data_IF_098321739810
#
_entry.id   IF_098321739810
#
_cell.length_a   1.000
_cell.length_b   1.000
_cell.length_c   1.000
_cell.angle_alpha   90.00
_cell.angle_beta   90.00
_cell.angle_gamma   90.00
#
_symmetry.space_group_name_H-M   'P 1'
#
loop_
_entity.id
_entity.type
_entity.pdbx_description
1 polymer ?
#
# COMPACT_ATOMS: atom_id res chain seq x y z
N UNK A 1 -6.46 -26.04 3.57
CA UNK A 1 -6.47 -25.36 4.37
C UNK A 1 -8.00 -24.67 4.46
N UNK A 2 -8.24 -23.97 5.59
CA UNK A 2 -9.52 -23.22 5.81
C UNK A 2 -9.44 -22.33 5.64
N UNK A 3 -11.20 -21.92 4.76
CA UNK A 3 -11.66 -20.83 3.89
C UNK A 3 -11.62 -19.55 4.74
N UNK A 4 -11.66 -19.88 6.18
CA UNK A 4 -12.19 -18.72 7.00
C UNK A 4 -10.78 -18.61 8.33
N UNK A 5 -10.49 -17.36 8.13
CA UNK A 5 -9.64 -17.14 9.41
C UNK A 5 -10.01 -17.72 11.12
N UNK A 6 -9.77 -17.36 11.79
CA UNK A 6 -7.44 -17.52 11.66
C UNK A 6 -6.75 -18.22 10.98
N UNK A 7 -5.90 -17.53 9.90
CA UNK A 7 -5.00 -18.35 9.38
C UNK A 7 -3.51 -18.43 10.19
N UNK A 8 -3.30 -19.64 10.85
CA UNK A 8 -1.75 -19.12 11.51
C UNK A 8 -0.69 -19.69 10.49
N UNK A 9 0.25 -19.40 10.82
CA UNK A 9 1.64 -19.53 10.21
C UNK A 9 2.05 -20.73 10.11
N UNK A 10 2.07 -21.54 8.84
CA UNK A 10 2.60 -22.83 8.61
C UNK A 10 3.52 -23.32 9.44
N UNK A 11 4.08 -24.69 9.93
CA UNK A 11 5.17 -25.00 10.57
C UNK A 11 6.45 -24.88 9.93
N UNK A 12 6.13 -25.03 8.51
CA UNK A 12 7.55 -24.82 7.49
C UNK A 12 7.90 -23.15 7.64
N UNK A 13 7.43 -22.42 8.06
CA UNK A 13 7.58 -21.04 8.16
C UNK A 13 7.90 -20.61 9.50
N UNK A 14 7.60 -20.60 10.60
CA UNK A 14 7.44 -20.41 11.73
C UNK A 14 8.88 -19.98 11.96
N UNK A 15 9.94 -20.55 11.59
CA UNK A 15 11.49 -20.54 11.74
C UNK A 15 12.17 -19.98 10.55
N UNK A 16 11.36 -19.53 9.54
CA UNK A 16 12.08 -19.15 8.39
C UNK A 16 11.93 -17.39 7.97
N UNK A 17 10.52 -17.18 8.84
CA UNK A 17 10.60 -15.56 8.84
C UNK A 17 10.96 -15.08 9.68
N UNK A 18 11.47 -13.36 9.57
CA UNK A 18 11.69 -12.76 10.68
C UNK A 18 10.53 -12.41 11.91
N UNK A 19 11.26 -12.57 13.19
CA UNK A 19 10.36 -12.20 14.43
C UNK A 19 9.76 -11.11 14.21
N UNK A 20 10.09 -10.18 13.71
CA UNK A 20 9.31 -8.87 13.83
C UNK A 20 7.59 -8.83 13.06
N UNK A 21 7.93 -10.04 11.91
CA UNK A 21 7.16 -10.10 10.77
C UNK A 21 6.12 -11.22 11.03
N UNK A 22 6.80 -12.03 11.96
CA UNK A 22 5.71 -13.09 12.48
C UNK A 22 4.73 -12.57 13.80
N UNK A 23 5.06 -11.46 14.79
CA UNK A 23 4.40 -11.13 15.84
C UNK A 23 3.43 -10.09 15.07
N UNK A 24 4.29 -9.30 13.71
CA UNK A 24 3.24 -8.11 13.27
C UNK A 24 1.96 -8.72 12.63
N UNK A 25 2.04 -9.83 12.31
CA UNK A 25 1.29 -11.27 11.11
C UNK A 25 0.04 -11.12 12.43
N UNK A 26 0.60 -12.08 13.56
CA UNK A 26 -0.32 -12.49 14.43
C UNK A 26 -1.11 -11.49 14.75
N UNK A 27 -0.40 -10.39 15.69
CA UNK A 27 -0.88 -8.91 15.98
C UNK A 27 -2.69 -8.64 14.66
N UNK A 28 -1.86 -8.33 13.90
CA UNK A 28 -2.65 -7.41 12.21
C UNK A 28 -3.38 -8.87 11.69
N UNK A 29 -3.02 -9.23 10.89
CA UNK A 29 -3.60 -10.34 10.17
C UNK A 29 -4.05 -11.70 10.07
N UNK A 30 -3.32 -12.14 10.88
CA UNK A 30 -4.14 -13.69 11.47
C UNK A 30 -5.44 -13.59 11.04
N UNK A 31 -6.70 -12.71 11.62
CA UNK A 31 -8.12 -12.61 11.88
C UNK A 31 -8.52 -11.97 10.21
N UNK A 32 -7.87 -11.54 9.36
CA UNK A 32 -8.26 -11.02 8.27
C UNK A 32 -8.99 -11.81 6.81
N UNK A 33 -9.85 -11.72 6.30
CA UNK A 33 -10.45 -12.56 5.41
C UNK A 33 -9.40 -12.67 4.39
N UNK A 34 -8.85 -13.19 3.68
CA UNK A 34 -8.35 -13.67 2.48
C UNK A 34 -8.57 -12.80 1.37
N UNK A 35 -8.36 -11.94 0.50
CA UNK A 35 -8.63 -10.87 0.08
C UNK A 35 -9.50 -11.57 -1.46
N UNK A 36 -9.08 -12.33 -1.88
CA UNK A 36 -10.23 -13.41 -3.12
C UNK A 36 -11.44 -13.80 -2.56
N UNK A 37 -11.61 -14.46 -1.09
CA UNK A 37 -12.88 -14.99 -0.84
C UNK A 37 -13.85 -13.46 0.01
N UNK A 38 -13.41 -12.10 -0.49
CA UNK A 38 -14.40 -11.16 0.06
C UNK A 38 -14.93 -10.61 -1.13
N UNK A 39 -15.67 -9.62 -0.70
CA UNK A 39 -16.18 -8.65 -2.06
C UNK A 39 -15.45 -7.50 -2.44
N UNK A 40 -15.02 -7.33 -3.20
CA UNK A 40 -14.17 -6.72 -4.22
C UNK A 40 -14.49 -4.86 -3.17
N UNK A 41 -15.13 -4.51 -2.57
CA UNK A 41 -15.88 -3.20 -2.37
C UNK A 41 -14.89 -3.15 -0.73
N UNK A 42 -15.28 -4.22 -0.05
CA UNK A 42 -14.58 -4.70 1.30
C UNK A 42 -12.45 -4.67 1.16
N UNK A 43 -12.25 -5.19 0.01
CA UNK A 43 -10.85 -4.92 0.04
C UNK A 43 -10.22 -3.67 -0.51
N UNK A 44 -11.32 -3.38 -1.40
CA UNK A 44 -10.70 -1.12 -1.21
C UNK A 44 -11.30 -0.29 -0.56
N UNK A 45 -11.64 -0.89 0.50
CA UNK A 45 -11.70 -0.20 1.99
C UNK A 45 -11.00 0.51 2.82
N UNK A 46 -9.98 0.10 2.56
CA UNK A 46 -8.90 -0.56 3.34
C UNK A 46 -7.70 1.11 3.56
N UNK A 47 -7.75 2.09 3.77
CA UNK A 47 -6.84 3.32 3.47
C UNK A 47 -5.48 3.10 4.34
N UNK A 48 -5.35 2.24 4.82
CA UNK A 48 -3.87 1.45 4.82
C UNK A 48 -3.83 0.01 5.05
N UNK A 49 -3.62 -0.19 3.58
CA UNK A 49 -3.86 -1.99 3.38
C UNK A 49 -2.76 -2.83 3.92
N UNK A 50 -1.28 -1.90 4.35
CA UNK A 50 -0.55 -2.21 4.64
C UNK A 50 0.05 -1.53 5.95
N UNK A 51 -0.25 -2.09 7.16
CA UNK A 51 0.35 -1.18 8.25
C UNK A 51 1.94 -1.06 8.14
N UNK A 52 2.83 -0.13 8.35
CA UNK A 52 3.95 -0.16 8.07
C UNK A 52 4.53 0.68 7.50
N UNK A 53 3.40 1.45 6.60
CA UNK A 53 4.18 2.99 6.10
C UNK A 53 4.15 3.89 7.01
N UNK A 54 5.41 4.60 6.88
CA UNK A 54 5.72 5.76 7.77
C UNK A 54 5.00 6.67 7.76
N UNK A 55 5.39 7.71 8.64
CA UNK A 55 4.52 9.11 8.47
C UNK A 55 5.11 9.86 7.02
N UNK A 56 3.99 10.44 6.39
CA UNK A 56 4.27 11.66 5.15
C UNK A 56 5.57 11.87 5.57
N UNK A 57 6.64 11.70 4.77
CA UNK A 57 7.78 13.09 5.03
C UNK A 57 7.52 14.58 4.54
N UNK A 58 8.27 14.99 4.74
CA UNK A 58 8.36 16.34 4.53
C UNK A 58 8.70 16.75 3.09
N UNK A 59 8.11 17.53 2.35
CA UNK A 59 8.33 17.85 0.99
C UNK A 59 8.25 19.60 0.64
N UNK A 60 9.28 20.28 -0.21
CA UNK A 60 8.87 21.28 -0.50
C UNK A 60 7.75 21.91 -0.69
N UNK A 61 6.96 21.22 -1.70
CA UNK A 61 5.61 20.98 -2.68
C UNK A 61 5.05 19.82 -2.42
N UNK A 62 3.70 20.13 -2.56
CA UNK A 62 2.67 18.70 -3.52
C UNK A 62 1.68 19.96 -4.32
N UNK A 63 1.48 18.70 -5.53
CA UNK A 63 -0.03 19.07 -6.20
C UNK A 63 -0.44 18.26 -6.87
N UNK A 64 -1.49 18.64 -7.32
CA UNK A 64 -2.21 17.99 -7.75
C UNK A 64 -2.54 17.86 -9.38
N UNK A 65 -2.61 17.44 -10.11
CA UNK A 65 -3.05 17.65 -11.33
C UNK A 65 -4.28 16.84 -11.41
N UNK A 66 -5.40 16.75 -13.23
CA UNK A 66 -6.02 15.76 -13.52
C UNK A 66 -5.38 15.61 -14.76
N UNK A 67 -4.98 14.82 -15.41
CA UNK A 67 -4.76 14.73 -17.00
C UNK A 67 -5.93 14.03 -17.58
N UNK A 68 -6.44 14.38 -18.75
CA UNK A 68 -7.46 14.26 -19.81
C UNK A 68 -6.73 12.81 -20.58
N UNK A 69 -7.28 11.64 -20.63
CA UNK A 69 -6.74 10.79 -21.56
C UNK A 69 -6.61 11.09 -22.95
N UNK A 70 -5.98 10.19 -24.01
CA UNK A 70 -5.65 10.60 -24.98
C UNK A 70 -5.54 9.49 -26.09
N UNK A 71 -5.39 7.97 -24.95
CA UNK A 71 -5.31 6.95 -25.93
C UNK A 71 -5.96 6.07 -25.39
N UNK A 72 -7.26 6.73 -24.66
CA UNK A 72 -8.26 5.91 -23.73
C UNK A 72 -9.51 6.67 -23.80
N UNK A 73 -10.41 5.86 -23.70
CA UNK A 73 -12.11 7.15 -23.10
C UNK A 73 -12.00 6.77 -21.23
N UNK A 74 -12.68 7.49 -20.41
CA UNK A 74 -12.83 7.16 -19.53
C UNK A 74 -12.18 8.86 -18.84
N UNK A 75 -12.88 8.85 -17.04
CA UNK A 75 -11.87 10.21 -16.64
C UNK A 75 -10.65 10.79 -16.39
N UNK A 76 -10.49 11.57 -16.48
CA UNK A 76 -9.19 11.87 -16.10
C UNK A 76 -7.88 11.44 -15.37
N UNK A 77 -6.82 10.68 -15.26
CA UNK A 77 -6.17 10.53 -14.66
C UNK A 77 -5.44 11.51 -13.37
N UNK A 78 -5.86 10.99 -12.37
CA UNK A 78 -5.44 11.94 -10.96
C UNK A 78 -3.79 11.53 -11.04
N UNK A 79 -3.25 12.47 -10.84
CA UNK A 79 -1.89 12.94 -10.89
C UNK A 79 -1.41 13.49 -9.37
N UNK A 80 -0.38 12.97 -8.21
CA UNK A 80 0.25 13.96 -7.04
C UNK A 80 1.39 13.77 -7.50
N UNK A 81 2.57 15.28 -7.47
CA UNK A 81 3.51 15.55 -7.50
C UNK A 81 4.13 15.73 -6.19
N UNK A 82 5.64 15.23 -5.94
CA UNK A 82 6.16 15.48 -4.81
C UNK A 82 7.16 16.32 -5.27
N UNK A 83 7.91 17.67 -4.83
CA UNK A 83 8.78 18.22 -5.11
C UNK A 83 9.74 18.38 -3.87
N UNK A 84 10.93 17.91 -4.04
CA UNK A 84 11.69 17.98 -2.81
C UNK A 84 12.36 18.54 -2.04
N UNK A 85 12.57 19.25 -0.97
CA UNK A 85 13.86 20.30 -0.55
C UNK A 85 14.33 20.18 -1.58
N UNK A 86 15.38 21.30 -1.48
CA UNK A 86 16.45 21.90 -2.03
C UNK A 86 16.55 22.71 -3.47
N UNK A 87 17.45 23.02 -3.94
CA UNK A 87 17.29 23.83 -5.34
C UNK A 87 17.49 22.49 -7.06
N UNK A 88 16.55 22.81 -7.67
CA UNK A 88 16.46 22.27 -8.89
C UNK A 88 17.23 21.79 -9.62
N UNK A 89 17.80 20.63 -9.67
CA UNK A 89 18.67 20.06 -10.25
C UNK A 89 19.10 20.68 -11.93
N UNK A 90 20.05 20.88 -12.76
CA UNK A 90 20.06 21.80 -13.78
C UNK A 90 19.43 20.21 -14.82
N UNK A 91 19.85 18.79 -14.68
CA UNK A 91 18.72 18.17 -15.61
C UNK A 91 17.27 17.91 -14.84
N UNK A 92 16.53 18.58 -14.24
CA UNK A 92 15.58 18.07 -13.53
C UNK A 92 15.68 17.43 -12.07
N UNK A 93 14.67 17.24 -11.06
CA UNK A 93 14.62 16.58 -10.00
C UNK A 93 14.56 15.08 -10.33
N UNK A 94 15.22 14.12 -9.90
CA UNK A 94 15.39 12.66 -10.07
C UNK A 94 13.52 12.36 -9.20
#
# INVERSE_FOLDING_TARGET
MSTQPPYPLHESVVNRINPEYAAFYNKHIINNQQVHLQPVSASRSSGILIPGAGPLQSVASTVDYAIKRQESEGPDVNVRCFTPHGEKPENGWP
#
